data_IF_745100268596
#
_entry.id   IF_745100268596
#
_cell.length_a   1.000
_cell.length_b   1.000
_cell.length_c   1.000
_cell.angle_alpha   90.00
_cell.angle_beta   90.00
_cell.angle_gamma   90.00
#
_symmetry.space_group_name_H-M   'P 1'
#
loop_
_entity.id
_entity.type
_entity.pdbx_description
1 polymer ?
#
# COMPACT_ATOMS: atom_id res chain seq x y z
N UNK A 1 14.94 46.92 -25.42
CA UNK A 1 15.38 46.76 -24.23
C UNK A 1 13.93 47.09 -23.49
N UNK A 2 12.88 45.62 -23.29
CA UNK A 2 11.76 45.56 -22.19
C UNK A 2 11.48 44.35 -23.03
N UNK A 3 11.74 43.05 -22.13
CA UNK A 3 11.37 41.21 -22.51
C UNK A 3 10.60 41.38 -21.18
N UNK A 4 9.21 41.30 -22.34
CA UNK A 4 7.62 41.12 -21.79
C UNK A 4 7.73 39.27 -21.66
N UNK A 5 7.96 39.39 -20.25
CA UNK A 5 7.94 37.81 -19.61
C UNK A 5 6.49 37.16 -19.90
N UNK A 6 7.08 36.23 -21.10
CA UNK A 6 5.35 35.27 -20.92
C UNK A 6 5.78 34.17 -20.22
N UNK A 7 4.41 34.42 -19.21
CA UNK A 7 4.35 33.20 -18.14
C UNK A 7 3.54 32.42 -18.83
N UNK A 8 4.42 30.99 -18.78
CA UNK A 8 4.12 29.93 -19.31
C UNK A 8 3.08 28.82 -18.26
N UNK A 9 1.74 29.52 -18.38
CA UNK A 9 0.77 28.93 -17.08
C UNK A 9 0.67 27.25 -17.16
N UNK A 10 1.26 26.33 -16.71
CA UNK A 10 1.35 24.92 -17.08
C UNK A 10 0.42 24.60 -15.78
N UNK A 11 -0.62 24.04 -16.99
CA UNK A 11 -2.13 23.70 -16.12
C UNK A 11 -1.99 22.21 -15.37
N UNK A 12 -1.91 22.29 -14.39
CA UNK A 12 -2.03 21.40 -13.38
C UNK A 12 -3.25 20.18 -13.77
N UNK A 13 -2.78 19.11 -13.85
CA UNK A 13 -3.44 17.73 -13.88
C UNK A 13 -4.26 17.45 -13.22
N UNK A 14 -5.56 17.43 -13.08
CA UNK A 14 -5.93 17.02 -11.50
C UNK A 14 -6.64 15.56 -12.01
N UNK A 15 -5.51 14.56 -12.03
CA UNK A 15 -5.94 13.21 -11.92
C UNK A 15 -7.64 12.90 -10.78
N UNK A 16 -8.72 11.98 -11.13
CA UNK A 16 -9.94 11.83 -10.66
C UNK A 16 -9.72 10.41 -10.61
N UNK A 17 -9.33 9.86 -9.30
CA UNK A 17 -9.22 8.26 -9.13
C UNK A 17 -10.54 7.76 -8.78
N UNK A 18 -11.26 7.00 -9.82
CA UNK A 18 -12.55 6.97 -10.03
C UNK A 18 -13.16 6.12 -8.93
N UNK A 19 -12.81 5.97 -7.55
CA UNK A 19 -13.20 4.66 -6.63
C UNK A 19 -12.34 5.09 -5.44
N UNK A 20 -11.67 6.02 -5.16
CA UNK A 20 -11.10 5.98 -3.80
C UNK A 20 -11.39 7.78 -3.63
N UNK A 21 -12.22 8.03 -2.22
CA UNK A 21 -11.88 9.34 -1.75
C UNK A 21 -10.42 10.18 -1.96
N UNK A 22 -10.47 11.26 -1.81
CA UNK A 22 -8.99 12.07 -1.82
C UNK A 22 -8.55 11.93 -0.18
N UNK A 23 -9.71 11.58 0.78
CA UNK A 23 -9.10 11.28 2.38
C UNK A 23 -8.65 9.81 2.19
N UNK A 24 -9.27 8.80 1.39
CA UNK A 24 -8.38 7.43 1.85
C UNK A 24 -7.29 7.52 1.04
N UNK A 25 -7.24 7.96 0.27
CA UNK A 25 -5.74 8.18 -0.74
C UNK A 25 -4.49 9.11 0.47
N UNK A 26 -5.29 10.19 1.03
CA UNK A 26 -4.31 10.53 2.07
C UNK A 26 -3.96 9.56 3.26
N UNK A 27 -4.92 8.81 3.58
CA UNK A 27 -4.66 8.17 4.61
C UNK A 27 -3.64 6.81 4.09
N UNK A 28 -4.00 6.47 3.35
CA UNK A 28 -3.05 5.42 2.52
C UNK A 28 -1.97 5.81 2.34
N UNK A 29 -1.40 7.75 1.90
CA UNK A 29 -0.25 8.10 2.06
C UNK A 29 0.47 7.45 3.23
N UNK A 30 -0.02 8.31 4.31
CA UNK A 30 0.37 8.43 6.10
C UNK A 30 0.44 6.59 5.74
N UNK A 31 -0.08 6.11 5.60
CA UNK A 31 0.12 4.34 6.15
C UNK A 31 1.27 3.54 5.43
N UNK A 32 1.86 4.49 4.34
CA UNK A 32 2.59 3.74 3.28
C UNK A 32 4.17 4.69 4.13
N UNK A 33 4.09 5.95 4.31
CA UNK A 33 4.91 6.28 5.06
C UNK A 33 5.47 5.57 6.68
N UNK A 34 4.32 5.65 7.02
CA UNK A 34 4.75 4.59 8.16
C UNK A 34 5.04 3.12 8.18
N UNK A 35 4.90 2.38 7.17
CA UNK A 35 5.63 1.26 6.51
C UNK A 35 6.89 1.52 5.91
N UNK A 36 7.37 2.74 5.58
CA UNK A 36 8.19 2.90 4.93
C UNK A 36 9.95 3.22 5.99
N UNK A 37 8.82 4.04 7.22
CA UNK A 37 9.53 4.28 7.84
C UNK A 37 9.93 3.04 9.19
N UNK A 38 9.02 2.15 8.84
CA UNK A 38 9.83 0.62 9.63
C UNK A 38 10.78 0.39 9.73
N UNK A 39 11.95 0.71 10.72
CA UNK A 39 13.34 0.09 10.94
C UNK A 39 13.02 -1.49 11.27
N UNK A 40 13.27 -2.44 10.45
CA UNK A 40 13.37 -3.54 10.75
C UNK A 40 14.56 -3.89 12.20
N UNK A 41 14.01 -4.51 13.43
CA UNK A 41 14.64 -4.80 14.49
C UNK A 41 16.09 -5.60 14.43
N UNK A 42 17.00 -5.20 15.02
CA UNK A 42 17.83 -6.10 15.21
C UNK A 42 17.33 -7.56 15.63
N UNK A 43 18.29 -8.86 15.06
CA UNK A 43 18.31 -10.20 15.76
C UNK A 43 17.86 -10.09 17.05
N UNK A 44 16.68 -10.93 17.33
CA UNK A 44 16.29 -11.16 18.78
C UNK A 44 16.67 -12.06 19.47
N UNK A 45 17.55 -12.69 18.97
CA UNK A 45 17.87 -14.26 19.31
C UNK A 45 16.61 -15.57 19.54
N UNK A 46 15.29 -15.04 19.46
CA UNK A 46 13.87 -15.72 18.99
C UNK A 46 14.07 -15.85 17.62
N UNK A 47 14.30 -17.10 17.05
CA UNK A 47 14.29 -17.11 15.89
C UNK A 47 13.08 -17.28 15.07
N UNK A 48 12.32 -17.34 15.26
CA UNK A 48 10.67 -17.07 15.32
C UNK A 48 10.18 -15.76 14.65
N UNK A 49 10.74 -15.22 15.91
CA UNK A 49 10.42 -13.65 15.81
C UNK A 49 10.88 -13.24 14.69
N UNK A 50 12.21 -13.43 14.38
CA UNK A 50 13.17 -12.53 13.63
C UNK A 50 12.84 -12.92 11.93
N UNK A 51 12.21 -14.25 11.60
CA UNK A 51 11.93 -14.71 10.83
C UNK A 51 10.94 -14.31 9.93
N UNK A 52 9.71 -14.33 11.29
CA UNK A 52 8.36 -13.07 10.99
C UNK A 52 8.47 -12.16 10.77
N UNK A 53 9.29 -11.09 11.05
CA UNK A 53 9.84 -9.93 10.89
C UNK A 53 10.59 -9.95 9.83
N UNK A 54 11.35 -10.03 9.02
CA UNK A 54 11.72 -10.42 8.07
C UNK A 54 10.39 -10.58 7.06
N UNK A 55 9.36 -11.70 6.80
CA UNK A 55 8.34 -11.76 6.46
C UNK A 55 7.21 -10.49 6.32
N UNK A 56 7.36 -9.88 7.40
CA UNK A 56 6.63 -8.85 7.83
C UNK A 56 7.13 -7.64 6.54
N UNK A 57 8.44 -7.50 7.05
CA UNK A 57 9.26 -6.74 5.76
C UNK A 57 8.71 -6.61 4.72
N UNK A 58 8.91 -7.92 4.07
CA UNK A 58 9.07 -8.18 2.82
C UNK A 58 7.55 -7.96 2.26
N UNK A 59 6.85 -8.28 2.74
CA UNK A 59 5.28 -7.86 2.34
C UNK A 59 5.14 -6.51 2.46
N UNK A 60 5.32 -5.70 3.39
CA UNK A 60 5.50 -4.82 3.81
C UNK A 60 5.95 -3.56 2.35
N UNK A 61 7.50 -4.11 1.87
CA UNK A 61 7.77 -3.12 0.58
C UNK A 61 6.68 -3.87 -0.68
N UNK A 62 6.24 -5.06 -0.59
CA UNK A 62 5.40 -5.38 -1.60
C UNK A 62 3.89 -4.58 -1.81
N UNK A 63 3.13 -4.35 -0.76
CA UNK A 63 2.13 -3.22 -0.05
C UNK A 63 2.73 -1.79 -0.73
N UNK A 64 4.40 -1.37 -0.36
CA UNK A 64 4.55 -0.41 -0.86
C UNK A 64 4.77 -0.28 -2.76
N UNK A 65 4.74 -1.22 -3.37
CA UNK A 65 4.87 -1.67 -4.94
C UNK A 65 3.52 -1.44 -5.28
N UNK A 66 2.92 -2.39 -4.57
CA UNK A 66 1.26 -2.60 -5.47
C UNK A 66 -0.13 -0.95 -4.94
N UNK A 67 0.69 -0.22 -3.92
CA UNK A 67 -0.68 0.86 -4.08
C UNK A 67 -0.57 1.92 -5.15
N UNK A 68 0.81 2.28 -5.57
CA UNK A 68 1.25 3.00 -6.30
C UNK A 68 0.26 2.37 -7.96
N UNK A 69 0.54 0.89 -8.07
CA UNK A 69 -0.26 0.62 -9.35
C UNK A 69 -1.73 0.66 -9.50
N UNK A 70 -1.94 0.60 -7.93
CA UNK A 70 -3.64 0.43 -7.81
C UNK A 70 -4.39 1.97 -7.72
N UNK A 71 -3.19 2.78 -7.53
CA UNK A 71 -3.88 4.41 -7.76
C UNK A 71 -3.70 4.51 -9.28
N UNK A 72 -2.87 4.09 -9.76
CA UNK A 72 -2.48 4.18 -11.76
C UNK A 72 -3.30 3.49 -12.24
N UNK A 73 -4.28 2.98 -11.64
CA UNK A 73 -4.71 1.39 -12.64
C UNK A 73 -5.89 1.95 -13.49
N UNK A 74 -6.51 2.76 -12.60
CA UNK A 74 -8.19 3.61 -13.04
C UNK A 74 -7.76 5.01 -13.07
N UNK A 75 -7.70 5.75 -14.32
CA UNK A 75 -7.40 7.18 -14.06
C UNK A 75 -7.84 7.88 -14.92
N UNK A 76 -8.39 9.32 -14.42
CA UNK A 76 -9.15 9.67 -15.55
C UNK A 76 -8.25 11.40 -15.22
N UNK A 77 -7.85 11.88 -16.74
CA UNK A 77 -6.97 13.17 -17.12
C UNK A 77 -7.98 13.78 -17.45
N UNK A 78 -8.10 15.41 -17.47
CA UNK A 78 -8.65 16.65 -17.87
C UNK A 78 -7.74 17.35 -18.34
N UNK A 79 -7.37 17.83 -19.20
CA UNK A 79 -6.65 18.90 -19.98
C UNK A 79 -7.12 19.82 -20.92
N UNK A 80 -6.78 20.72 -21.41
CA UNK A 80 -7.44 22.18 -21.87
C UNK A 80 -6.29 22.36 -23.35
N UNK A 81 -6.87 21.95 -24.18
CA UNK A 81 -6.27 22.30 -25.62
C UNK A 81 -5.80 23.82 -25.92
N UNK A 82 -4.97 24.31 -26.92
CA UNK A 82 -5.11 25.84 -27.38
C UNK A 82 -5.99 26.53 -27.37
N UNK A 83 -6.78 26.35 -27.99
CA UNK A 83 -8.50 26.42 -28.51
C UNK A 83 -9.66 26.85 -27.07
N UNK A 84 -8.97 26.14 -26.38
CA UNK A 84 -9.77 25.88 -24.64
C UNK A 84 -10.40 25.16 -24.54
N UNK A 85 -10.29 23.79 -25.43
CA UNK A 85 -11.29 22.56 -25.09
C UNK A 85 -10.88 21.66 -24.58
N UNK A 86 -11.59 21.20 -23.62
CA UNK A 86 -11.35 20.56 -22.55
C UNK A 86 -10.97 18.88 -23.16
N UNK A 87 -10.22 18.70 -23.02
CA UNK A 87 -10.08 16.94 -23.64
C UNK A 87 -9.60 16.20 -22.17
N UNK A 88 -10.55 15.07 -22.52
CA UNK A 88 -10.59 13.87 -21.61
C UNK A 88 -9.99 12.58 -21.84
N UNK A 89 -8.94 12.56 -21.23
CA UNK A 89 -8.41 11.23 -21.68
C UNK A 89 -8.60 10.03 -20.26
N UNK A 90 -9.10 8.94 -20.41
CA UNK A 90 -9.24 7.92 -19.29
C UNK A 90 -8.52 6.61 -19.84
N UNK A 91 -7.92 6.41 -18.78
CA UNK A 91 -7.18 4.92 -18.47
C UNK A 91 -7.95 3.93 -18.11
N UNK A 92 -8.55 2.79 -18.96
CA UNK A 92 -9.01 1.78 -18.46
C UNK A 92 -8.03 0.72 -18.44
N UNK A 93 -8.36 0.08 -17.34
CA UNK A 93 -6.93 -0.98 -17.15
C UNK A 93 -7.90 -2.63 -18.25
N UNK A 94 -7.12 -3.07 -18.54
CA UNK A 94 -7.44 -4.72 -19.24
C UNK A 94 -7.87 -5.27 -18.33
N UNK A 95 -8.92 -6.18 -18.38
CA UNK A 95 -8.49 -7.77 -17.18
C UNK A 95 -7.63 -8.54 -16.77
N UNK A 96 -6.44 -8.27 -17.26
CA UNK A 96 -4.97 -8.91 -17.43
C UNK A 96 -4.51 -8.39 -15.71
N UNK A 97 -4.51 -6.68 -16.37
CA UNK A 97 -4.22 -6.00 -15.44
C UNK A 97 -4.62 -6.09 -14.06
N UNK A 98 -6.13 -6.19 -14.47
CA UNK A 98 -6.97 -6.11 -12.76
C UNK A 98 -6.73 -7.16 -12.08
N UNK A 99 -6.37 -8.70 -12.85
CA UNK A 99 -6.32 -9.72 -12.50
C UNK A 99 -4.76 -9.92 -11.53
N UNK A 100 -3.87 -9.64 -12.09
CA UNK A 100 -2.50 -9.20 -11.28
C UNK A 100 -2.38 -8.45 -10.61
N UNK A 101 -2.79 -7.12 -10.82
CA UNK A 101 -2.77 -6.51 -9.17
C UNK A 101 -3.95 -7.04 -8.28
N UNK A 102 -5.31 -7.88 -8.74
CA UNK A 102 -6.36 -8.47 -8.03
C UNK A 102 -5.58 -10.15 -6.72
N UNK A 103 -4.47 -10.79 -7.69
CA UNK A 103 -3.82 -11.89 -7.20
C UNK A 103 -2.63 -11.34 -6.20
N UNK A 104 -2.23 -9.88 -6.12
CA UNK A 104 -0.97 -9.47 -5.66
C UNK A 104 -1.75 -9.14 -4.53
N UNK A 105 -2.44 -8.83 -4.55
CA UNK A 105 -3.30 -8.37 -2.81
C UNK A 105 -4.16 -9.41 -2.60
N UNK A 106 -4.59 -10.57 -3.21
CA UNK A 106 -4.75 -11.97 -2.08
C UNK A 106 -3.84 -12.46 -1.95
N UNK A 107 -2.73 -12.68 -2.63
CA UNK A 107 -1.30 -12.79 -1.60
C UNK A 107 -1.15 -12.18 -0.72
N UNK A 108 -0.86 -11.23 -0.08
CA UNK A 108 -1.16 -10.61 0.95
C UNK A 108 -1.83 -10.71 1.73
N UNK A 109 -3.15 -10.33 1.59
CA UNK A 109 -4.03 -10.98 2.25
C UNK A 109 -3.73 -12.08 3.01
N UNK A 110 -3.62 -13.35 2.25
CA UNK A 110 -3.17 -14.33 2.88
C UNK A 110 -1.50 -14.52 3.49
N UNK A 111 -1.04 -13.19 3.55
CA UNK A 111 0.30 -13.28 4.15
C UNK A 111 0.10 -12.40 5.75
N UNK A 112 -0.99 -11.93 5.48
CA UNK A 112 -1.43 -11.42 6.98
C UNK A 112 -2.00 -12.17 7.78
N UNK A 113 -2.84 -13.14 7.15
CA UNK A 113 -3.51 -13.82 8.03
C UNK A 113 -2.41 -15.21 8.75
N UNK A 114 -1.17 -15.31 8.09
CA UNK A 114 0.15 -16.42 8.28
C UNK A 114 0.58 -15.47 9.13
N UNK A 115 0.80 -13.91 9.43
CA UNK A 115 1.61 -13.21 10.24
C UNK A 115 0.39 -13.14 11.24
N UNK A 116 -0.77 -12.83 11.31
CA UNK A 116 -1.58 -13.24 13.12
C UNK A 116 -1.24 -14.30 13.43
N UNK A 117 -1.44 -15.56 13.06
CA UNK A 117 -1.22 -17.08 13.41
C UNK A 117 0.09 -16.99 14.28
N UNK A 118 0.55 -16.52 13.02
CA UNK A 118 2.52 -16.67 13.02
C UNK A 118 2.58 -16.02 14.81
N UNK A 119 2.38 -14.60 14.49
CA UNK A 119 2.21 -14.01 15.82
C UNK A 119 1.80 -14.12 17.22
N UNK A 120 0.74 -14.93 17.26
CA UNK A 120 0.47 -15.38 18.18
C UNK A 120 0.86 -16.58 19.12
N UNK A 121 1.53 -17.45 18.03
CA UNK A 121 2.56 -18.47 18.57
C UNK A 121 3.96 -18.08 19.02
N UNK A 122 4.85 -17.02 18.39
CA UNK A 122 5.91 -16.28 18.87
C UNK A 122 5.67 -15.57 19.95
N UNK A 123 4.08 -15.02 20.19
CA UNK A 123 4.14 -14.40 21.77
C UNK A 123 3.94 -15.29 22.67
N UNK A 124 3.72 -16.85 22.03
CA UNK A 124 3.70 -17.81 23.77
C UNK A 124 5.23 -18.63 23.36
N UNK A 125 5.97 -18.57 22.57
CA UNK A 125 6.90 -19.01 22.91
C UNK A 125 7.94 -17.63 23.62
N UNK A 126 7.63 -16.36 22.71
CA UNK A 126 8.49 -15.43 23.55
C UNK A 126 8.22 -15.15 25.20
N UNK A 127 6.90 -16.04 25.89
CA UNK A 127 6.82 -16.00 27.29
C UNK A 127 7.54 -17.06 28.27
N UNK A 128 8.27 -18.56 27.21
CA UNK A 128 9.17 -18.83 28.35
C UNK A 128 10.83 -18.91 27.31
N UNK A 129 10.93 -18.00 27.37
CA UNK A 129 11.92 -17.21 26.85
C UNK A 129 12.86 -16.98 28.22
N UNK A 130 13.73 -17.06 28.81
CA UNK A 130 14.56 -16.84 29.94
C UNK A 130 15.83 -15.81 29.75
N UNK A 131 16.35 -15.58 28.69
CA UNK A 131 17.37 -14.65 28.65
C UNK A 131 17.11 -13.11 29.10
N UNK A 132 18.21 -13.20 29.92
CA UNK A 132 17.45 -11.72 30.65
C UNK A 132 18.61 -10.40 29.66
N UNK A 133 19.36 -11.09 29.52
CA UNK A 133 20.09 -9.76 28.24
C UNK A 133 20.07 -9.87 27.40
N UNK A 134 18.31 -10.56 26.98
CA UNK A 134 17.69 -10.49 25.22
C UNK A 134 16.78 -9.91 25.28
N UNK A 135 16.11 -9.94 26.75
CA UNK A 135 14.52 -9.16 26.63
C UNK A 135 14.00 -8.42 25.95
N UNK A 136 15.12 -7.74 25.97
CA UNK A 136 14.91 -5.99 25.32
C UNK A 136 14.42 -6.44 24.11
N UNK A 137 15.42 -7.00 23.88
CA UNK A 137 15.66 -7.05 21.66
C UNK A 137 14.07 -8.18 21.33
N UNK A 138 13.99 -8.83 21.94
CA UNK A 138 12.50 -9.47 22.16
C UNK A 138 11.06 -8.99 21.97
N UNK A 139 11.42 -8.11 23.13
CA UNK A 139 10.42 -7.38 23.16
C UNK A 139 10.06 -6.11 22.08
N UNK A 140 11.07 -5.36 21.89
CA UNK A 140 11.52 -4.26 20.74
C UNK A 140 10.94 -4.76 19.37
N UNK A 141 11.20 -6.35 19.43
CA UNK A 141 11.29 -7.22 18.07
C UNK A 141 9.58 -7.33 18.23
N UNK A 142 9.13 -7.73 19.25
CA UNK A 142 7.42 -8.34 19.17
C UNK A 142 6.74 -6.59 19.07
N UNK A 143 6.95 -5.27 19.45
CA UNK A 143 6.71 -4.29 19.28
C UNK A 143 6.47 -4.01 17.66
N UNK A 144 7.82 -3.96 17.55
CA UNK A 144 7.94 -3.79 15.72
C UNK A 144 6.68 -4.76 15.14
N UNK A 145 7.04 -5.96 15.42
CA UNK A 145 6.04 -6.94 14.92
C UNK A 145 4.28 -6.43 14.48
N UNK A 146 3.98 -6.07 15.66
CA UNK A 146 2.84 -5.36 15.89
C UNK A 146 2.33 -4.50 15.70
N UNK A 147 3.20 -3.43 15.57
CA UNK A 147 2.57 -2.44 14.90
C UNK A 147 2.83 -2.52 13.30
N UNK A 148 3.78 -3.05 12.46
CA UNK A 148 3.62 -3.50 11.27
C UNK A 148 2.60 -4.54 10.82
N UNK A 149 2.40 -5.36 11.58
CA UNK A 149 1.00 -6.13 10.72
C UNK A 149 0.11 -5.34 11.62
N UNK A 150 -0.27 -4.14 12.34
CA UNK A 150 -1.48 -3.04 11.80
C UNK A 150 -1.05 -2.93 11.35
N UNK A 151 -0.59 -1.65 10.53
CA UNK A 151 -0.30 -0.75 9.60
C UNK A 151 -0.78 -1.59 8.09
N UNK A 152 -0.11 -2.32 8.31
CA UNK A 152 0.34 -3.21 6.98
C UNK A 152 -1.24 -3.65 6.83
N UNK A 153 -2.12 -4.17 8.07
CA UNK A 153 -3.49 -4.87 7.69
C UNK A 153 -4.34 -3.69 7.86
N UNK A 154 -4.07 -2.59 7.80
CA UNK A 154 -5.11 -1.30 7.53
C UNK A 154 -5.01 -1.30 5.92
N UNK A 155 -3.26 -1.19 5.54
CA UNK A 155 -3.47 -0.69 3.98
C UNK A 155 -3.66 -1.95 2.91
N UNK A 156 -4.07 -3.03 3.55
CA UNK A 156 -4.14 -4.15 2.52
C UNK A 156 -5.46 -4.38 2.88
N UNK A 157 -6.42 -3.98 3.40
CA UNK A 157 -7.81 -3.50 3.79
C UNK A 157 -8.29 -2.46 2.44
N UNK A 158 -7.36 -1.21 2.42
CA UNK A 158 -7.57 -0.42 1.36
C UNK A 158 -7.75 -0.40 0.63
N UNK A 159 -6.31 -1.58 -0.19
CA UNK A 159 -6.35 -1.82 -1.06
C UNK A 159 -7.48 -2.91 -1.60
N UNK A 160 -7.37 -3.90 -1.18
CA UNK A 160 -8.83 -4.74 -1.12
C UNK A 160 -9.64 -4.36 -1.50
N UNK A 161 -10.63 -2.96 -0.70
CA UNK A 161 -11.19 -2.71 -0.92
C UNK A 161 -11.43 -1.80 -2.66
N UNK A 162 -10.25 -1.02 -2.88
CA UNK A 162 -10.08 -0.39 -3.77
C UNK A 162 -9.97 -1.36 -5.64
N UNK A 163 -9.59 -2.02 -5.17
CA UNK A 163 -9.07 -3.24 -6.53
C UNK A 163 -10.71 -3.90 -6.86
N UNK A 164 -11.43 -4.45 -5.68
CA UNK A 164 -12.79 -4.96 -5.76
C UNK A 164 -13.62 -3.25 -6.42
N UNK A 165 -13.58 -2.02 -6.25
CA UNK A 165 -14.33 -1.24 -6.47
C UNK A 165 -14.27 -0.95 -8.20
N UNK A 166 -12.55 -1.18 -8.62
CA UNK A 166 -12.40 -0.93 -9.81
C UNK A 166 -13.25 -1.64 -10.49
N UNK A 167 -13.15 -3.45 -9.94
CA UNK A 167 -13.72 -4.41 -11.12
C UNK A 167 -15.33 -4.02 -11.41
N UNK A 168 -15.43 -4.13 -10.01
CA UNK A 168 -17.29 -3.47 -10.49
C UNK A 168 -17.32 -2.28 -11.32
N UNK A 169 -16.93 -1.10 -11.31
CA UNK A 169 -16.98 -0.14 -11.75
C UNK A 169 -16.84 -0.66 -13.20
N UNK A 170 -15.82 -1.29 -13.99
CA UNK A 170 -15.60 -1.78 -15.01
C UNK A 170 -16.72 -2.84 -15.46
N UNK A 171 -17.19 -3.52 -15.01
CA UNK A 171 -18.22 -4.19 -15.06
C UNK A 171 -19.44 -3.89 -15.08
N UNK A 172 -19.83 -2.80 -14.28
CA UNK A 172 -20.97 -1.72 -14.78
C UNK A 172 -21.10 -1.33 -15.84
N UNK A 173 -19.79 -0.76 -16.34
CA UNK A 173 -20.20 -0.18 -17.46
C UNK A 173 -19.61 -1.09 -18.61
N UNK A 174 -19.86 -2.19 -18.86
CA UNK A 174 -18.97 -3.27 -19.99
C UNK A 174 -17.68 -3.54 -20.23
N UNK A 175 -16.79 -2.86 -20.04
CA UNK A 175 -15.72 -2.48 -20.02
C UNK A 175 -14.60 -4.05 -19.71
N UNK A 176 -15.80 -5.13 -18.91
CA UNK A 176 -15.06 -6.28 -18.75
C UNK A 176 -16.20 -7.16 -18.95
#
# INVERSE_FOLDING_TARGET
MKNIFFAIFMFATSSILFSQTKEEIQESKIRLEKIQKLESPKVSSLTSLDELNNKIGTSALESANITPLLQNLYTRSIGENIDGITDVTVKKPTLAECQELATRIFSQVQNMQTFSSSFSSVVEEAKSFRNPMKLGKVASSMNYAKTAISVLGEETLFQSKAIKSIITTLQSAGNL
#
